data_IF_816389651256
#
_entry.id   IF_816389651256
#
_cell.length_a   1.000
_cell.length_b   1.000
_cell.length_c   1.000
_cell.angle_alpha   90.00
_cell.angle_beta   90.00
_cell.angle_gamma   90.00
#
_symmetry.space_group_name_H-M   'P 1'
#
loop_
_entity.id
_entity.type
_entity.pdbx_description
1 polymer ?
#
# COMPACT_ATOMS: atom_id res chain seq x y z
N UNK A 1 12.08 4.21 22.55
CA UNK A 1 10.88 3.90 22.28
C UNK A 1 10.73 4.63 21.27
N UNK A 2 10.42 4.39 19.97
CA UNK A 2 9.80 5.24 18.52
C UNK A 2 8.82 5.62 18.76
N UNK A 3 8.05 6.49 18.71
CA UNK A 3 7.03 6.13 18.25
C UNK A 3 6.66 6.14 17.10
N UNK A 4 5.25 5.76 17.00
CA UNK A 4 5.14 5.78 14.98
C UNK A 4 4.37 6.61 14.80
N UNK A 5 4.93 8.03 15.13
CA UNK A 5 4.05 9.10 14.33
C UNK A 5 4.24 9.17 13.36
N UNK A 6 3.08 10.08 13.16
CA UNK A 6 2.47 10.48 11.34
C UNK A 6 3.66 11.29 10.75
N UNK A 7 5.26 11.31 10.81
CA UNK A 7 6.13 11.62 10.82
C UNK A 7 6.51 11.48 9.01
N UNK A 8 6.01 11.96 8.08
CA UNK A 8 6.04 11.73 6.67
C UNK A 8 7.12 12.50 6.16
N UNK A 9 8.15 12.78 6.67
CA UNK A 9 9.38 13.51 6.69
C UNK A 9 10.33 12.60 5.76
N UNK A 10 10.16 11.77 5.98
CA UNK A 10 11.17 10.73 5.08
C UNK A 10 10.62 10.00 4.32
N UNK A 11 8.63 10.33 3.55
CA UNK A 11 8.76 9.61 2.86
C UNK A 11 8.54 11.28 1.85
N UNK A 12 8.17 10.52 0.20
CA UNK A 12 8.45 12.03 -1.06
C UNK A 12 7.15 12.71 -0.63
N UNK A 13 7.92 13.64 -0.86
CA UNK A 13 6.95 14.94 -0.19
C UNK A 13 6.47 15.60 -1.22
N UNK A 14 6.27 14.69 -3.12
CA UNK A 14 5.34 14.61 -3.60
C UNK A 14 4.21 13.81 -3.72
N UNK A 15 4.21 13.11 -2.50
CA UNK A 15 2.75 12.57 -2.39
C UNK A 15 2.12 13.07 -1.46
N UNK A 16 0.41 12.83 -1.88
CA UNK A 16 -0.40 13.78 -0.97
C UNK A 16 0.01 13.03 0.16
N UNK A 17 -0.15 13.63 1.74
CA UNK A 17 -0.12 13.06 3.00
C UNK A 17 -1.42 12.51 3.20
N UNK A 18 -2.75 12.95 3.22
CA UNK A 18 -3.47 12.04 3.51
C UNK A 18 -3.58 10.65 3.46
N UNK A 19 -3.41 10.01 2.08
CA UNK A 19 -3.54 9.05 2.47
C UNK A 19 -1.94 8.23 2.26
N UNK A 20 -1.53 8.56 2.90
CA UNK A 20 0.72 8.31 3.35
C UNK A 20 0.78 7.81 4.42
N UNK A 21 1.29 6.85 4.78
CA UNK A 21 1.41 6.04 5.82
C UNK A 21 2.81 5.16 6.00
N UNK A 22 3.27 5.23 7.34
CA UNK A 22 4.51 4.65 7.14
C UNK A 22 4.72 3.52 7.97
N UNK A 23 5.30 2.46 7.60
CA UNK A 23 5.59 1.16 8.12
C UNK A 23 7.31 1.14 8.59
N UNK A 24 7.89 1.25 9.40
CA UNK A 24 9.49 1.18 9.03
C UNK A 24 10.05 2.35 8.39
N UNK A 25 11.01 1.52 7.59
CA UNK A 25 11.33 2.57 6.31
C UNK A 25 10.75 2.18 5.12
N UNK A 26 9.23 1.66 5.02
CA UNK A 26 8.30 1.84 4.08
C UNK A 26 7.30 3.06 4.12
N UNK A 27 7.05 3.72 3.02
CA UNK A 27 5.91 4.35 2.64
C UNK A 27 4.62 3.79 2.12
N UNK A 28 3.56 3.37 2.72
CA UNK A 28 2.19 3.06 2.05
C UNK A 28 1.53 4.21 1.46
N UNK A 29 1.06 4.23 0.51
CA UNK A 29 -0.23 5.15 -0.38
C UNK A 29 -1.18 4.34 -0.71
N UNK A 30 -2.32 4.63 0.09
CA UNK A 30 -3.77 4.12 -0.37
C UNK A 30 -3.98 4.89 -1.45
N UNK A 31 -4.53 4.28 -2.80
CA UNK A 31 -5.29 4.98 -3.91
C UNK A 31 -6.81 4.73 -4.11
N UNK A 32 -7.69 5.23 -4.17
CA UNK A 32 -8.97 5.26 -4.05
C UNK A 32 -9.27 5.31 -5.59
N UNK A 33 -9.90 4.38 -5.81
CA UNK A 33 -10.63 4.69 -7.18
C UNK A 33 -10.84 3.07 -8.02
N UNK A 34 -11.72 2.98 -8.87
CA UNK A 34 -12.00 1.31 -9.10
C UNK A 34 -10.74 0.96 -10.85
N UNK A 35 -10.14 0.70 -10.54
CA UNK A 35 -8.60 0.37 -11.42
C UNK A 35 -8.43 -1.10 -11.89
N UNK A 36 -7.98 -1.61 -12.79
CA UNK A 36 -7.42 -2.81 -12.83
C UNK A 36 -6.13 -3.08 -12.87
N UNK A 37 -5.15 -4.28 -12.45
CA UNK A 37 -4.40 -4.08 -11.27
C UNK A 37 -3.54 -3.69 -11.96
N UNK A 38 -3.41 -3.66 -13.11
CA UNK A 38 -2.00 -2.97 -14.14
C UNK A 38 -2.02 -1.74 -13.73
N UNK A 39 -2.95 -1.19 -14.04
CA UNK A 39 -3.51 0.29 -14.05
C UNK A 39 -2.82 0.77 -12.52
N UNK A 40 -3.19 0.09 -11.64
CA UNK A 40 -3.26 0.48 -10.31
C UNK A 40 -1.43 -0.17 -9.81
N UNK A 41 -0.98 -0.70 -10.63
CA UNK A 41 0.48 -0.84 -10.90
C UNK A 41 1.66 0.28 -11.25
N UNK A 42 0.89 0.51 -12.47
CA UNK A 42 1.03 1.69 -13.27
C UNK A 42 1.50 3.43 -12.36
N UNK A 43 0.07 3.26 -11.69
CA UNK A 43 0.05 4.17 -10.98
C UNK A 43 1.10 4.33 -9.64
N UNK A 44 1.10 3.36 -9.06
CA UNK A 44 2.04 2.93 -8.49
C UNK A 44 3.72 3.26 -8.24
N UNK A 45 4.10 3.14 -9.73
CA UNK A 45 5.39 3.08 -10.54
C UNK A 45 5.43 4.14 -10.80
N UNK A 46 4.82 5.22 -11.51
CA UNK A 46 4.80 6.64 -11.81
C UNK A 46 5.17 7.50 -10.90
N UNK A 47 4.93 7.06 -9.58
CA UNK A 47 5.17 7.63 -8.16
C UNK A 47 6.48 7.59 -7.70
N UNK A 48 7.42 6.63 -7.97
CA UNK A 48 8.17 6.13 -7.62
C UNK A 48 8.06 4.64 -6.24
N UNK A 49 6.89 3.98 -6.85
CA UNK A 49 7.06 3.17 -5.51
C UNK A 49 6.69 1.87 -6.76
N UNK A 50 6.20 0.83 -5.86
CA UNK A 50 5.33 -0.68 -6.30
C UNK A 50 4.24 -0.67 -5.54
N UNK A 51 3.40 -1.98 -6.15
CA UNK A 51 1.68 -2.22 -5.30
C UNK A 51 2.91 -3.15 -4.04
N UNK A 52 1.83 -2.97 -2.80
CA UNK A 52 2.31 -2.87 -1.58
C UNK A 52 2.22 -4.80 -1.73
N UNK A 53 3.49 -5.43 -1.35
CA UNK A 53 3.59 -6.27 -1.06
C UNK A 53 3.93 -7.40 0.08
N UNK A 54 2.73 -7.61 1.14
CA UNK A 54 2.86 -7.89 2.59
C UNK A 54 3.34 -9.49 2.71
N UNK A 55 4.99 -8.99 3.25
CA UNK A 55 5.72 -10.10 3.28
C UNK A 55 6.09 -10.70 4.61
N UNK A 56 5.81 -10.15 5.53
CA UNK A 56 5.63 -9.91 7.02
C UNK A 56 4.27 -10.50 7.63
N UNK A 57 4.33 -10.98 8.70
CA UNK A 57 2.96 -10.45 9.47
C UNK A 57 2.62 -9.89 10.11
N UNK A 58 3.83 -8.72 10.83
CA UNK A 58 3.48 -7.53 11.16
C UNK A 58 3.47 -6.51 10.14
N UNK A 59 3.48 -6.59 9.03
CA UNK A 59 3.40 -5.48 7.95
C UNK A 59 1.59 -6.14 6.79
N UNK A 60 1.04 -7.60 7.49
CA UNK A 60 -0.08 -7.76 7.32
C UNK A 60 -1.18 -7.25 8.32
N UNK A 61 -0.29 -7.26 9.68
CA UNK A 61 -1.61 -6.66 10.56
C UNK A 61 -1.71 -5.36 10.33
N UNK A 62 -0.47 -5.03 10.07
CA UNK A 62 -0.04 -3.26 9.86
C UNK A 62 -1.41 -2.55 8.82
N UNK A 63 -1.30 -3.49 7.68
CA UNK A 63 -2.79 -3.23 6.82
C UNK A 63 -3.81 -3.35 7.14
N UNK A 64 -4.13 -4.45 7.95
CA UNK A 64 -5.39 -4.99 8.48
C UNK A 64 -5.96 -3.71 9.63
N UNK A 65 -5.19 -3.70 10.38
CA UNK A 65 -5.64 -2.35 10.97
C UNK A 65 -5.55 -1.03 11.27
N UNK A 66 -4.45 -0.30 10.40
CA UNK A 66 -4.80 0.78 9.60
C UNK A 66 -5.07 1.46 8.55
N UNK A 67 -5.17 0.52 7.49
CA UNK A 67 -5.57 0.56 6.26
C UNK A 67 -6.97 0.33 5.43
N UNK A 68 -7.37 -0.89 5.67
CA UNK A 68 -8.59 -1.72 5.27
C UNK A 68 -9.76 -0.66 6.55
N UNK A 69 -9.62 -0.59 7.46
CA UNK A 69 -10.98 -0.46 8.38
C UNK A 69 -11.18 1.22 7.69
N UNK A 70 -10.54 1.76 7.11
CA UNK A 70 -10.45 3.46 6.85
C UNK A 70 -11.61 3.22 5.06
N UNK A 71 -11.91 1.76 4.43
CA UNK A 71 -12.02 1.70 2.98
C UNK A 71 -12.94 0.48 3.19
N UNK A 72 -13.01 -0.15 3.73
CA UNK A 72 -14.02 -1.33 3.31
C UNK A 72 -15.20 -1.26 4.10
N UNK A 73 -16.20 -0.23 3.31
CA UNK A 73 -17.64 -0.55 3.74
C UNK A 73 -18.51 -1.64 3.36
N UNK A 74 -17.57 -2.25 2.38
CA UNK A 74 -18.60 -3.87 1.68
C UNK A 74 -17.36 -4.64 1.55
N UNK A 75 -17.70 -5.87 1.94
CA UNK A 75 -16.83 -7.13 1.20
C UNK A 75 -16.67 -6.85 -0.10
N UNK A 76 -17.59 -6.15 -0.90
CA UNK A 76 -17.47 -6.16 -2.40
C UNK A 76 -16.16 -4.47 -2.72
N UNK A 77 -15.68 -4.17 -1.55
CA UNK A 77 -14.84 -3.28 -1.84
C UNK A 77 -13.46 -3.21 -1.58
N UNK A 78 -12.64 -4.53 -2.20
CA UNK A 78 -11.62 -4.77 -1.97
C UNK A 78 -10.35 -3.73 -2.63
N UNK A 79 -8.89 -3.74 -1.72
CA UNK A 79 -7.75 -3.42 -2.60
C UNK A 79 -7.11 -4.76 -3.24
N UNK A 80 -5.97 -3.82 -4.19
CA UNK A 80 -5.43 -4.46 -5.64
C UNK A 80 -3.95 -4.63 -4.40
N UNK A 81 -3.56 -5.80 -3.82
CA UNK A 81 -2.46 -5.86 -3.04
C UNK A 81 -1.37 -6.65 -4.51
N UNK A 82 0.18 -6.72 -4.13
CA UNK A 82 1.04 -7.65 -5.09
C UNK A 82 1.27 -8.34 -4.87
N UNK A 83 -0.23 -9.19 -4.98
CA UNK A 83 0.07 -11.09 -5.03
C UNK A 83 -0.28 -10.95 -6.29
N UNK A 84 0.27 -10.53 -7.20
CA UNK A 84 0.18 -11.29 -8.68
C UNK A 84 0.75 -12.22 -8.75
N UNK A 85 0.31 -13.51 -9.36
CA UNK A 85 0.74 -14.67 -9.99
C UNK A 85 1.40 -14.82 -11.58
N UNK A 86 1.78 -13.19 -12.06
CA UNK A 86 2.12 -12.73 -13.18
C UNK A 86 3.60 -13.45 -13.21
N UNK A 87 4.61 -13.66 -12.37
CA UNK A 87 5.96 -14.24 -12.00
C UNK A 87 6.29 -15.35 -11.80
N UNK A 88 5.59 -16.43 -11.65
CA UNK A 88 5.60 -17.79 -11.18
C UNK A 88 5.24 -18.90 -12.46
N UNK A 89 5.59 -19.72 -13.09
CA UNK A 89 6.94 -20.12 -13.17
C UNK A 89 7.73 -19.78 -14.62
N UNK A 90 8.96 -19.45 -14.79
CA UNK A 90 9.66 -19.87 -15.87
C UNK A 90 10.22 -21.38 -15.79
N UNK A 91 9.77 -22.23 -16.06
CA UNK A 91 10.43 -23.88 -15.54
C UNK A 91 10.78 -24.49 -17.44
#
# INVERSE_FOLDING_TARGET
MKAFGTDTTYCPHHLSKSDLYEYGDLCLKIHYGNWDWETARQICLNEGGDIVQPRSPGMQQYIRVNLLPQVQKSEEDGFRIGATDLNSESH
#
